data_IF_091077425100
#
_entry.id   IF_091077425100
#
_cell.length_a   1.000
_cell.length_b   1.000
_cell.length_c   1.000
_cell.angle_alpha   90.00
_cell.angle_beta   90.00
_cell.angle_gamma   90.00
#
_symmetry.space_group_name_H-M   'P 1'
#
loop_
_entity.id
_entity.type
_entity.pdbx_description
1 polymer ?
#
# COMPACT_ATOMS: atom_id res chain seq x y z
N UNK A 1 11.61 9.70 -21.51
CA UNK A 1 10.91 9.19 -19.72
C UNK A 1 11.24 7.40 -20.53
N UNK A 2 12.00 6.80 -19.90
CA UNK A 2 11.85 5.43 -19.35
C UNK A 2 10.82 5.17 -19.00
N UNK A 3 10.05 4.14 -19.72
CA UNK A 3 8.40 3.51 -19.61
C UNK A 3 8.97 3.26 -18.54
N UNK A 4 8.43 3.78 -16.92
CA UNK A 4 8.53 3.22 -16.01
C UNK A 4 7.71 1.31 -15.86
N UNK A 5 8.56 0.66 -15.34
CA UNK A 5 8.03 -0.82 -15.80
C UNK A 5 6.59 -1.05 -15.03
N UNK A 6 5.75 -1.62 -15.17
CA UNK A 6 4.31 -1.58 -14.84
C UNK A 6 4.49 -2.21 -13.60
N UNK A 7 5.40 -3.37 -13.44
CA UNK A 7 5.49 -3.75 -12.32
C UNK A 7 6.07 -3.25 -10.91
N UNK A 8 7.31 -2.25 -11.93
CA UNK A 8 8.28 -1.24 -10.80
C UNK A 8 7.25 -0.25 -10.30
N UNK A 9 6.28 0.43 -11.13
CA UNK A 9 5.27 1.73 -11.00
C UNK A 9 4.40 0.82 -9.78
N UNK A 10 3.67 -0.65 -10.10
CA UNK A 10 3.11 -1.19 -9.14
C UNK A 10 3.57 -1.66 -7.38
N UNK A 11 4.66 -1.99 -7.52
CA UNK A 11 5.15 -2.56 -6.43
C UNK A 11 5.57 -0.63 -5.54
N UNK A 12 6.38 0.20 -6.18
CA UNK A 12 6.72 1.17 -5.65
C UNK A 12 5.29 2.33 -5.10
N UNK A 13 4.41 2.21 -6.12
CA UNK A 13 3.05 3.33 -5.55
C UNK A 13 2.50 2.16 -4.93
N UNK A 14 2.18 1.26 -5.22
CA UNK A 14 1.21 0.25 -4.68
C UNK A 14 1.22 -0.39 -3.25
N UNK A 15 2.11 -1.13 -3.10
CA UNK A 15 2.80 -1.62 -2.26
C UNK A 15 3.67 -1.14 -1.56
N UNK A 16 4.55 -0.15 -1.37
CA UNK A 16 5.60 0.06 -0.80
C UNK A 16 5.12 1.30 -0.32
N UNK A 17 4.42 2.53 -1.12
CA UNK A 17 3.87 3.72 -0.29
C UNK A 17 2.45 3.76 -0.18
N UNK A 18 1.83 2.68 -0.20
CA UNK A 18 0.47 2.48 0.42
C UNK A 18 0.32 1.33 1.81
N UNK A 19 0.62 -0.14 1.23
CA UNK A 19 0.66 -1.02 2.06
C UNK A 19 1.18 -0.80 3.36
N UNK A 20 2.77 -0.63 3.20
CA UNK A 20 3.36 -0.85 3.94
C UNK A 20 3.08 0.78 5.14
N UNK A 21 2.61 1.91 4.82
CA UNK A 21 2.22 2.97 6.04
C UNK A 21 0.72 2.03 6.52
N UNK A 22 -0.01 2.14 5.51
CA UNK A 22 -1.00 1.44 6.40
C UNK A 22 -1.31 0.23 7.20
N UNK A 23 -0.05 -0.60 6.96
CA UNK A 23 0.11 -1.84 7.63
C UNK A 23 0.40 -1.26 9.54
N UNK A 24 1.22 -0.56 8.97
CA UNK A 24 1.79 -0.13 10.51
C UNK A 24 0.62 0.73 11.23
N UNK A 25 -0.25 1.74 10.60
CA UNK A 25 -1.29 2.31 10.67
C UNK A 25 -2.49 1.36 11.44
N UNK A 26 -2.60 0.38 10.58
CA UNK A 26 -3.60 0.13 10.84
C UNK A 26 -3.11 -1.51 12.56
N UNK A 27 -2.06 -1.69 12.28
CA UNK A 27 -1.43 -2.67 13.48
C UNK A 27 -1.52 -1.78 14.86
N UNK A 28 -1.15 -0.40 14.54
CA UNK A 28 -0.88 0.77 15.65
C UNK A 28 -2.55 0.55 16.53
N UNK A 29 -3.92 1.23 15.54
CA UNK A 29 -5.15 1.28 16.13
C UNK A 29 -5.42 -0.33 16.21
N UNK A 30 -5.29 -1.24 16.02
CA UNK A 30 -5.69 -2.50 16.70
C UNK A 30 -5.16 -2.51 17.86
N UNK A 31 -3.70 -2.31 18.40
CA UNK A 31 -3.26 -2.12 19.36
C UNK A 31 -4.27 -1.41 20.31
N UNK A 32 -4.53 -0.67 20.26
CA UNK A 32 -5.54 0.52 20.86
C UNK A 32 -7.13 0.00 21.03
N UNK A 33 -7.24 -0.68 20.06
CA UNK A 33 -8.78 -1.08 20.47
C UNK A 33 -8.97 -2.28 21.69
N UNK A 34 -8.41 -3.16 21.80
CA UNK A 34 -7.72 -4.32 23.10
C UNK A 34 -7.69 -4.04 24.12
N UNK A 35 -9.29 -4.20 24.63
CA UNK A 35 -9.48 -4.01 26.13
C UNK A 35 -8.76 -4.25 27.21
N UNK A 36 -7.47 -4.88 26.98
CA UNK A 36 -6.38 -5.02 27.94
C UNK A 36 -5.29 -3.74 28.25
N UNK A 37 -5.35 -2.59 28.49
CA UNK A 37 -4.88 -1.29 28.58
C UNK A 37 -3.51 -1.21 29.48
N UNK A 38 -3.99 -2.77 29.85
CA UNK A 38 -3.13 -3.17 31.07
C UNK A 38 -1.81 -3.78 30.84
N UNK A 39 -1.39 -4.20 29.41
CA UNK A 39 0.07 -4.91 29.11
C UNK A 39 0.77 -4.03 28.07
N UNK A 40 1.17 -2.95 28.82
CA UNK A 40 1.73 -2.49 28.09
C UNK A 40 3.25 -2.58 27.09
N UNK A 41 3.03 -3.71 26.24
CA UNK A 41 4.24 -4.44 25.59
C UNK A 41 4.00 -4.02 24.32
N UNK A 42 4.84 -2.80 23.97
CA UNK A 42 4.18 -2.06 22.52
C UNK A 42 5.22 -3.06 21.24
N UNK A 43 5.55 -4.18 22.03
CA UNK A 43 6.25 -5.14 21.33
C UNK A 43 5.83 -6.57 22.05
N UNK A 44 4.33 -6.47 21.81
CA UNK A 44 3.99 -8.08 22.34
C UNK A 44 3.80 -8.36 21.13
N UNK A 45 3.89 -9.93 21.27
CA UNK A 45 3.74 -10.81 20.08
C UNK A 45 2.25 -11.12 19.57
N UNK A 46 1.72 -10.12 20.02
CA UNK A 46 0.33 -9.91 19.33
C UNK A 46 0.62 -8.93 18.55
N UNK A 47 1.15 -7.72 18.91
CA UNK A 47 1.09 -6.57 17.83
C UNK A 47 2.40 -7.21 16.80
N UNK A 48 3.11 -7.93 16.48
CA UNK A 48 4.04 -8.41 15.94
C UNK A 48 3.06 -9.46 14.69
N UNK A 49 2.78 -10.53 15.50
CA UNK A 49 1.51 -10.97 14.95
C UNK A 49 0.22 -10.41 14.04
N UNK A 50 0.17 -9.33 14.47
CA UNK A 50 -1.16 -8.67 13.57
C UNK A 50 -0.27 -7.51 12.91
N UNK A 51 0.84 -7.10 12.82
CA UNK A 51 1.63 -6.44 11.53
C UNK A 51 2.43 -7.16 10.65
N UNK A 52 2.07 -8.56 10.83
CA UNK A 52 2.86 -10.02 9.89
C UNK A 52 1.98 -9.94 9.11
N UNK A 53 0.51 -10.30 9.13
CA UNK A 53 -0.74 -10.65 9.07
C UNK A 53 -1.25 -9.11 8.16
N UNK A 54 -1.24 -8.48 8.94
CA UNK A 54 -1.53 -6.97 8.02
C UNK A 54 -0.28 -6.46 6.82
N UNK A 55 0.70 -7.13 7.38
CA UNK A 55 1.37 -7.18 5.87
C UNK A 55 1.43 -7.37 4.58
N UNK A 56 0.93 -8.73 4.82
CA UNK A 56 0.74 -9.70 3.90
C UNK A 56 -0.82 -9.18 3.33
N UNK A 57 -2.02 -9.11 4.26
CA UNK A 57 -3.23 -8.16 3.59
C UNK A 57 -2.92 -7.15 2.47
N UNK A 58 -2.38 -5.82 3.12
CA UNK A 58 -2.37 -4.89 2.46
C UNK A 58 -1.44 -4.97 1.66
N UNK A 59 -0.66 -5.85 1.05
CA UNK A 59 0.35 -6.11 -0.12
C UNK A 59 -0.36 -6.31 -0.85
N UNK A 60 -1.39 -7.32 -0.79
CA UNK A 60 -1.90 -7.58 -1.79
C UNK A 60 -3.37 -6.51 -2.05
N UNK A 61 -3.84 -6.08 -1.03
CA UNK A 61 -4.26 -4.41 -1.45
C UNK A 61 -3.72 -3.44 -2.23
N UNK A 62 -2.59 -3.60 -1.87
CA UNK A 62 -1.84 -2.29 -2.63
C UNK A 62 -1.00 -2.90 -3.78
N UNK A 63 -1.47 -3.95 -4.30
CA UNK A 63 -1.11 -4.48 -5.71
C UNK A 63 -2.48 -3.79 -6.17
N UNK A 64 -3.43 -4.17 -6.37
CA UNK A 64 -4.45 -4.16 -6.69
C UNK A 64 -4.67 -2.47 -6.82
N UNK A 65 -4.60 -1.93 -5.91
CA UNK A 65 -4.54 -0.52 -6.19
C UNK A 65 -3.37 0.09 -7.06
N UNK A 66 -1.88 -0.51 -6.81
CA UNK A 66 -1.32 -0.25 -8.05
C UNK A 66 -1.46 -0.52 -9.19
N UNK A 67 -1.87 -1.65 -9.54
CA UNK A 67 -2.55 -1.79 -10.20
C UNK A 67 -3.41 -1.07 -11.51
N UNK A 68 -4.52 -0.43 -10.47
CA UNK A 68 -5.77 0.46 -10.75
C UNK A 68 -4.69 2.02 -10.77
N UNK A 69 -3.99 2.46 -10.19
CA UNK A 69 -3.53 3.45 -10.59
C UNK A 69 -2.59 3.59 -11.75
N UNK A 70 -2.07 2.13 -11.71
CA UNK A 70 -1.47 2.28 -13.51
C UNK A 70 -1.98 2.40 -14.23
N UNK A 71 -3.55 1.67 -14.41
CA UNK A 71 -4.49 1.65 -15.86
C UNK A 71 -4.66 3.29 -15.55
N UNK A 72 -5.21 4.40 -14.70
CA UNK A 72 -5.24 5.34 -14.82
C UNK A 72 -3.64 5.92 -15.20
N UNK A 73 -2.63 6.00 -15.15
CA UNK A 73 -1.66 6.53 -15.75
C UNK A 73 -1.62 6.33 -17.26
N UNK A 74 -1.80 5.02 -17.59
CA UNK A 74 -1.78 4.66 -18.87
C UNK A 74 -2.71 6.11 -19.73
N UNK A 75 -4.07 5.85 -18.83
CA UNK A 75 -4.92 6.27 -20.03
C UNK A 75 -4.59 7.93 -19.82
N UNK A 76 -4.01 8.81 -18.85
CA UNK A 76 -4.11 9.98 -18.63
C UNK A 76 -2.69 10.55 -19.68
N UNK A 77 -1.97 9.50 -19.63
CA UNK A 77 -0.84 9.73 -20.66
C UNK A 77 -0.93 9.78 -22.00
N UNK A 78 -1.94 8.68 -22.65
CA UNK A 78 -2.37 8.28 -24.01
C UNK A 78 -2.92 9.30 -24.48
N UNK A 79 -3.79 10.50 -23.44
CA UNK A 79 -4.66 11.22 -23.43
C UNK A 79 -4.11 12.78 -23.75
N UNK A 80 -3.06 12.63 -22.99
CA UNK A 80 -2.06 13.70 -23.23
C UNK A 80 -1.34 13.91 -24.90
N UNK A 81 -0.72 12.45 -25.09
CA UNK A 81 0.25 12.66 -26.56
C UNK A 81 -0.80 13.17 -27.36
N UNK A 82 -2.08 12.72 -27.24
CA UNK A 82 -3.42 13.07 -28.31
C UNK A 82 -3.56 14.70 -28.30
N UNK A 83 -3.61 15.40 -27.47
CA UNK A 83 -3.88 16.78 -27.19
C UNK A 83 -2.50 17.43 -28.05
N UNK A 84 -1.30 16.89 -28.18
CA UNK A 84 0.23 17.42 -28.48
C UNK A 84 0.31 17.22 -29.88
N UNK A 85 -0.10 16.49 -30.38
CA UNK A 85 -0.65 16.27 -31.49
C UNK A 85 -1.38 16.88 -32.61
N UNK A 86 -2.71 17.59 -31.80
CA UNK A 86 -2.92 18.44 -32.63
C UNK A 86 -3.39 19.79 -32.36
#
# INVERSE_FOLDING_TARGET
MKSEDKQSFIIRHGILQWAIPIAIIYSFIMSFTEKDLYKVAFISDYFLDNLLISCFGFSIGGYFLGYFMWRRYIKNFKSKEDKIKK
#
